data_IF_313467544014
#
_entry.id   IF_313467544014
#
_cell.length_a   1.000
_cell.length_b   1.000
_cell.length_c   1.000
_cell.angle_alpha   90.00
_cell.angle_beta   90.00
_cell.angle_gamma   90.00
#
_symmetry.space_group_name_H-M   'P 1'
#
loop_
_entity.id
_entity.type
_entity.pdbx_description
1 polymer ?
#
# COMPACT_ATOMS: atom_id res chain seq x y z
N UNK A 1 -22.52 35.24 -11.10
CA UNK A 1 -21.30 34.05 -10.29
C UNK A 1 -20.32 33.29 -11.34
N UNK A 2 -19.31 33.77 -12.28
CA UNK A 2 -18.58 32.89 -12.46
C UNK A 2 -17.01 32.42 -11.47
N UNK A 3 -17.86 30.97 -11.59
CA UNK A 3 -16.76 29.88 -10.71
C UNK A 3 -15.87 29.80 -12.13
N UNK A 4 -14.16 30.60 -11.86
CA UNK A 4 -13.31 29.95 -12.29
C UNK A 4 -12.25 29.63 -11.51
N UNK A 5 -12.53 28.08 -11.54
CA UNK A 5 -10.97 27.40 -10.97
C UNK A 5 -10.45 26.51 -11.43
N UNK A 6 -9.94 27.05 -12.81
CA UNK A 6 -9.76 25.91 -13.50
C UNK A 6 -7.99 25.81 -13.18
N UNK A 7 -7.70 24.14 -12.76
CA UNK A 7 -6.92 23.43 -12.09
C UNK A 7 -6.90 23.80 -10.11
N UNK A 8 -6.90 22.75 -9.39
CA UNK A 8 -6.70 23.26 -8.04
C UNK A 8 -5.32 23.57 -7.79
N UNK A 9 -5.15 24.87 -6.79
CA UNK A 9 -3.95 25.24 -6.38
C UNK A 9 -3.14 24.23 -5.57
N UNK A 10 -3.98 23.18 -5.24
CA UNK A 10 -3.58 22.29 -4.36
C UNK A 10 -4.12 20.90 -4.42
N UNK A 11 -3.52 19.70 -4.63
CA UNK A 11 -3.69 17.90 -5.03
C UNK A 11 -4.00 17.72 -3.79
N UNK A 12 -5.42 16.80 -3.38
CA UNK A 12 -5.32 16.30 -1.73
C UNK A 12 -5.22 14.65 -2.43
N UNK A 13 -4.26 14.29 -1.90
CA UNK A 13 -3.91 12.71 -2.22
C UNK A 13 -4.05 11.81 -1.31
N UNK A 14 -4.70 11.15 -1.35
CA UNK A 14 -4.82 10.06 -0.14
C UNK A 14 -3.64 8.60 -0.48
N UNK A 15 -2.81 8.81 0.58
CA UNK A 15 -2.38 7.52 0.85
C UNK A 15 -1.97 6.87 1.64
N UNK A 16 -2.60 5.38 1.49
CA UNK A 16 -2.93 4.50 2.83
C UNK A 16 -2.20 3.08 2.26
N UNK A 17 -1.83 2.59 3.47
CA UNK A 17 -1.64 1.44 3.59
C UNK A 17 -0.25 1.48 4.21
N UNK A 18 1.03 0.57 4.54
CA UNK A 18 2.29 0.68 4.56
C UNK A 18 3.04 1.82 4.50
N UNK A 19 2.78 2.53 4.89
CA UNK A 19 3.53 4.57 4.75
C UNK A 19 4.12 4.86 6.32
N UNK A 20 4.76 5.13 6.36
CA UNK A 20 4.71 6.07 7.70
C UNK A 20 4.22 7.05 8.35
N UNK A 21 3.58 8.24 7.18
CA UNK A 21 2.77 8.97 7.49
C UNK A 21 0.92 8.49 6.55
N UNK A 22 0.09 7.72 7.20
CA UNK A 22 -0.78 7.93 6.06
C UNK A 22 -1.76 8.88 6.20
N UNK A 23 -2.23 8.98 5.65
CA UNK A 23 -3.93 10.55 5.34
C UNK A 23 -3.70 10.70 4.24
N UNK A 24 -4.36 11.96 3.84
CA UNK A 24 -4.94 13.18 3.22
C UNK A 24 -3.68 14.16 3.36
N UNK A 25 -2.91 14.28 1.79
CA UNK A 25 -1.67 15.16 2.06
C UNK A 25 -1.65 15.59 0.98
N UNK A 26 -1.70 17.38 1.06
CA UNK A 26 -1.73 18.29 0.04
C UNK A 26 -0.05 18.15 -0.68
N UNK A 27 -0.41 18.56 -2.00
CA UNK A 27 0.40 18.55 -2.53
C UNK A 27 0.46 19.36 -3.99
N UNK A 28 1.49 20.43 -3.82
CA UNK A 28 1.77 21.13 -5.58
C UNK A 28 0.96 20.73 -6.22
N UNK A 29 0.63 22.00 -7.47
CA UNK A 29 -0.13 21.21 -8.71
C UNK A 29 0.65 20.47 -9.57
N UNK A 30 0.55 19.45 -10.38
CA UNK A 30 1.23 17.95 -11.21
C UNK A 30 2.17 17.71 -10.51
N UNK A 31 2.34 17.52 -9.01
CA UNK A 31 2.82 16.47 -8.04
C UNK A 31 3.08 14.86 -8.88
N UNK A 32 3.66 14.40 -8.95
CA UNK A 32 4.30 12.92 -9.34
C UNK A 32 4.16 11.78 -8.02
N UNK A 33 3.83 10.60 -8.22
CA UNK A 33 3.61 9.43 -7.45
C UNK A 33 4.90 9.59 -6.51
N UNK A 34 6.33 9.54 -6.98
CA UNK A 34 7.07 9.46 -5.87
C UNK A 34 6.90 10.93 -4.91
N UNK A 35 6.55 11.98 -5.71
CA UNK A 35 6.49 12.89 -4.87
C UNK A 35 5.30 12.96 -3.77
N UNK A 36 4.63 11.96 -3.98
CA UNK A 36 3.48 11.81 -2.90
C UNK A 36 3.82 10.82 -1.51
N UNK A 37 4.30 10.20 -2.38
CA UNK A 37 5.08 8.74 -1.41
C UNK A 37 6.08 9.43 -0.23
N UNK A 38 6.95 10.21 -1.03
CA UNK A 38 8.12 10.84 -0.09
C UNK A 38 7.30 11.71 0.74
N UNK A 39 6.59 12.62 0.64
CA UNK A 39 5.58 13.40 1.44
C UNK A 39 4.90 12.46 2.62
N UNK A 40 4.45 11.68 1.82
CA UNK A 40 4.30 10.50 3.42
C UNK A 40 5.00 9.92 4.22
N UNK A 41 6.09 10.56 3.81
CA UNK A 41 7.60 9.80 4.80
C UNK A 41 7.67 8.61 3.99
N UNK A 42 7.65 8.51 2.73
CA UNK A 42 8.46 7.14 2.59
C UNK A 42 7.24 5.15 2.88
N UNK A 43 7.90 4.47 2.49
CA UNK A 43 7.60 3.43 3.21
C UNK A 43 8.30 2.63 3.79
N UNK A 44 7.24 2.03 4.50
CA UNK A 44 7.28 1.37 6.30
C UNK A 44 8.59 0.44 5.97
N UNK A 45 9.88 0.65 5.68
CA UNK A 45 10.58 -0.19 5.77
C UNK A 45 10.48 -1.74 6.33
N UNK A 46 9.68 -1.82 7.69
CA UNK A 46 9.76 -3.19 7.76
C UNK A 46 8.39 -3.50 7.50
N UNK A 47 7.96 -3.45 6.50
CA UNK A 47 5.93 -3.97 6.70
C UNK A 47 5.62 -3.89 5.09
N UNK A 48 6.21 -2.92 4.45
CA UNK A 48 5.41 -2.19 2.68
C UNK A 48 6.29 -2.91 2.12
N UNK A 49 5.14 -3.21 1.13
CA UNK A 49 5.85 -3.48 -0.16
C UNK A 49 6.28 -2.13 -1.31
N UNK A 50 7.49 -2.85 -1.34
CA UNK A 50 8.17 -1.39 -1.71
C UNK A 50 8.39 -1.46 -2.99
N UNK A 51 8.39 -2.18 -4.30
CA UNK A 51 8.85 -2.51 -5.51
C UNK A 51 7.30 -2.07 -6.26
N UNK A 52 5.91 -2.13 -6.34
CA UNK A 52 4.98 -1.65 -6.24
C UNK A 52 3.49 -1.10 -5.46
N UNK A 53 3.36 0.00 -6.23
CA UNK A 53 1.73 0.30 -5.39
C UNK A 53 0.85 0.21 -6.24
N UNK A 54 -0.52 0.61 -5.94
CA UNK A 54 -1.52 0.52 -6.64
C UNK A 54 -1.83 2.23 -6.74
N UNK A 55 -2.30 2.47 -7.74
CA UNK A 55 -2.89 3.60 -7.95
C UNK A 55 -4.48 3.51 -8.21
N UNK A 56 -5.02 4.03 -7.44
CA UNK A 56 -6.78 3.97 -7.79
C UNK A 56 -7.30 5.34 -8.14
N UNK A 57 -7.78 5.83 -9.58
CA UNK A 57 -8.23 7.11 -10.16
C UNK A 57 -9.61 7.22 -9.98
N UNK A 58 -10.39 7.84 -9.32
CA UNK A 58 -11.94 8.51 -10.06
C UNK A 58 -12.27 9.48 -10.93
N UNK A 59 -12.66 9.03 -12.38
CA UNK A 59 -12.45 9.14 -13.89
C UNK A 59 -13.63 10.23 -13.72
N UNK A 60 -13.88 11.52 -14.70
CA UNK A 60 -14.96 11.87 -14.60
C UNK A 60 -16.33 11.11 -15.12
N UNK A 61 -16.18 10.82 -15.68
CA UNK A 61 -17.70 10.05 -16.00
C UNK A 61 -18.00 8.52 -14.22
N UNK A 62 -17.72 8.89 -13.76
CA UNK A 62 -17.74 8.44 -12.72
C UNK A 62 -17.26 6.73 -12.09
N UNK A 63 -16.33 6.39 -13.43
CA UNK A 63 -15.46 4.90 -13.23
C UNK A 63 -14.36 4.99 -12.73
N UNK A 64 -14.06 3.92 -12.03
CA UNK A 64 -12.74 3.75 -11.14
C UNK A 64 -11.85 3.37 -12.25
N UNK A 65 -10.74 3.97 -12.58
CA UNK A 65 -9.46 3.65 -12.80
C UNK A 65 -8.13 2.58 -11.66
N UNK A 66 -7.57 1.75 -12.09
CA UNK A 66 -6.81 1.05 -10.58
C UNK A 66 -5.91 0.60 -11.79
N UNK A 67 -4.67 1.36 -11.21
CA UNK A 67 -3.43 0.19 -12.22
C UNK A 67 -2.00 0.15 -10.57
N UNK A 68 -1.40 -1.45 -11.12
CA UNK A 68 -0.91 -1.33 -10.36
C UNK A 68 0.86 -0.71 -11.36
N UNK A 69 1.64 0.33 -10.34
CA UNK A 69 2.74 0.97 -10.57
C UNK A 69 3.97 0.26 -9.84
N UNK A 70 5.26 0.00 -10.58
CA UNK A 70 6.37 -0.08 -10.25
C UNK A 70 6.95 1.20 -9.57
N UNK A 71 7.37 1.04 -8.54
CA UNK A 71 7.94 2.23 -7.98
C UNK A 71 9.68 2.76 -8.33
N UNK A 72 10.23 3.55 -8.82
CA UNK A 72 11.15 3.94 -8.78
C UNK A 72 11.61 5.35 -9.01
N UNK A 73 11.84 5.53 -7.43
CA UNK A 73 12.64 6.34 -6.79
C UNK A 73 13.59 7.92 -7.99
N UNK A 74 14.41 6.90 -8.73
CA UNK A 74 15.17 7.66 -10.01
C UNK A 74 15.03 7.85 -11.19
N UNK A 75 13.49 7.82 -11.27
CA UNK A 75 12.28 7.59 -12.32
C UNK A 75 12.48 9.52 -12.29
N UNK A 76 12.42 9.46 -13.44
CA UNK A 76 11.81 11.15 -13.87
C UNK A 76 10.26 10.74 -13.96
N UNK A 77 9.81 11.81 -13.99
CA UNK A 77 8.32 11.98 -14.41
C UNK A 77 7.60 11.54 -15.90
N UNK A 78 7.04 10.30 -15.81
CA UNK A 78 6.58 9.77 -16.72
C UNK A 78 5.21 8.50 -16.27
N UNK A 79 4.40 8.18 -17.59
CA UNK A 79 2.95 7.27 -17.11
C UNK A 79 3.36 6.10 -16.77
N UNK A 80 4.30 5.42 -16.52
CA UNK A 80 4.43 3.92 -16.52
C UNK A 80 5.25 3.53 -15.06
N UNK A 81 5.97 4.32 -14.28
CA UNK A 81 6.93 4.32 -13.05
C UNK A 81 6.82 5.27 -11.90
N UNK A 82 6.20 6.88 -12.58
CA UNK A 82 5.81 8.07 -12.11
C UNK A 82 4.96 8.89 -12.53
N UNK A 83 3.82 8.63 -12.79
CA UNK A 83 3.32 9.45 -13.34
C UNK A 83 2.63 10.82 -12.21
N UNK A 84 1.85 11.70 -13.41
CA UNK A 84 1.89 12.50 -12.38
C UNK A 84 0.23 12.31 -11.88
N UNK A 85 -0.12 12.92 -10.79
CA UNK A 85 -1.46 12.51 -9.62
C UNK A 85 -2.29 13.48 -10.19
N UNK A 86 -3.59 13.46 -10.08
CA UNK A 86 -4.59 14.27 -9.85
C UNK A 86 -5.27 14.17 -8.37
N UNK A 87 -5.87 15.14 -8.32
CA UNK A 87 -6.92 15.58 -7.29
C UNK A 87 -7.71 14.43 -6.88
N UNK A 88 -7.71 14.00 -5.58
CA UNK A 88 -8.58 12.77 -5.34
C UNK A 88 -7.75 11.32 -5.47
N UNK A 89 -6.77 11.24 -5.83
CA UNK A 89 -5.76 10.28 -6.37
C UNK A 89 -5.65 9.15 -5.18
N UNK A 90 -5.91 7.99 -5.07
CA UNK A 90 -5.49 7.34 -3.75
C UNK A 90 -4.23 6.60 -3.88
N UNK A 91 -3.59 6.17 -3.40
CA UNK A 91 -2.10 5.39 -3.69
C UNK A 91 -2.03 4.29 -2.51
N UNK A 92 -2.44 3.40 -2.92
CA UNK A 92 -2.40 1.60 -1.84
C UNK A 92 -0.90 1.29 -1.76
N UNK A 93 -0.06 1.51 -0.36
CA UNK A 93 0.64 0.80 -0.56
C UNK A 93 0.66 -0.61 0.43
N UNK A 94 0.72 -1.43 -0.35
CA UNK A 94 0.16 -2.88 0.09
C UNK A 94 1.86 -3.48 1.23
N UNK A 95 1.57 -4.43 2.01
CA UNK A 95 2.09 -5.14 2.93
C UNK A 95 3.13 -5.84 2.56
N UNK A 96 4.67 -6.08 2.51
CA UNK A 96 5.33 -7.14 2.25
C UNK A 96 4.84 -8.57 2.12
N UNK A 97 5.11 -9.52 1.47
CA UNK A 97 4.85 -10.85 1.29
C UNK A 97 5.31 -11.61 2.87
N UNK A 98 6.31 -10.81 3.15
CA UNK A 98 7.79 -11.69 4.54
C UNK A 98 6.22 -11.17 5.95
N UNK A 99 5.78 -10.53 6.18
CA UNK A 99 4.60 -10.01 6.67
C UNK A 99 3.69 -10.51 6.84
N UNK A 100 3.22 -11.03 5.89
CA UNK A 100 1.66 -11.70 5.50
C UNK A 100 2.26 -13.28 5.93
N UNK A 101 3.04 -13.91 5.76
CA UNK A 101 3.83 -14.83 6.31
C UNK A 101 3.36 -15.16 8.31
N UNK A 102 4.38 -14.15 8.31
CA UNK A 102 4.57 -14.23 10.01
C UNK A 102 3.34 -13.93 10.78
N UNK A 103 2.31 -13.40 10.66
CA UNK A 103 0.80 -13.50 11.41
C UNK A 103 0.33 -14.59 11.01
N UNK A 104 0.58 -15.20 9.94
CA UNK A 104 -0.42 -17.12 9.69
C UNK A 104 0.16 -18.20 10.03
N UNK A 105 1.66 -18.02 10.66
CA UNK A 105 2.18 -19.39 11.05
C UNK A 105 2.00 -19.53 12.59
N UNK A 106 1.29 -18.50 13.42
CA UNK A 106 1.27 -18.67 14.77
C UNK A 106 -0.09 -19.27 15.12
N UNK A 107 -1.43 -19.38 14.05
CA UNK A 107 -2.28 -19.78 14.18
C UNK A 107 -2.55 -20.93 13.62
N UNK A 108 -1.85 -21.49 12.80
CA UNK A 108 -2.07 -23.12 12.01
C UNK A 108 -1.57 -24.19 12.79
N UNK A 109 -1.18 -24.22 13.89
CA UNK A 109 -0.58 -24.97 14.99
C UNK A 109 -1.32 -25.51 15.96
N UNK A 110 -2.37 -24.47 16.36
CA UNK A 110 -2.89 -24.43 17.93
C UNK A 110 -4.71 -25.16 17.62
N UNK A 111 -5.02 -26.30 16.90
CA UNK A 111 -5.79 -26.92 16.95
C UNK A 111 -5.89 -28.62 17.18
N UNK A 112 -4.16 -28.52 16.87
CA UNK A 112 -4.14 -30.09 16.70
C UNK A 112 -3.50 -30.84 18.01
N UNK A 113 -3.00 -29.62 18.82
CA UNK A 113 -2.52 -30.19 20.58
C UNK A 113 -3.15 -31.12 21.20
N UNK A 114 -4.34 -32.19 20.81
CA UNK A 114 -4.30 -33.14 21.26
C UNK A 114 -4.17 -34.42 20.84
N UNK A 115 -3.22 -34.34 19.35
CA UNK A 115 -2.72 -35.45 18.50
C UNK A 115 -1.16 -36.01 18.63
N UNK A 116 -0.80 -35.21 19.34
CA UNK A 116 0.43 -35.27 19.85
C UNK A 116 1.01 -36.28 21.22
N UNK A 117 -0.26 -36.22 21.51
CA UNK A 117 -0.32 -36.85 23.05
C UNK A 117 -0.46 -38.44 22.98
N UNK A 118 -0.60 -39.14 21.52
CA UNK A 118 -0.77 -40.56 21.67
C UNK A 118 0.80 -41.55 21.32
N UNK A 119 1.43 -40.69 21.47
CA UNK A 119 3.54 -41.26 21.61
C UNK A 119 3.68 -41.22 23.23
N UNK A 120 3.09 -40.96 24.23
CA UNK A 120 3.46 -40.90 25.41
C UNK A 120 2.65 -42.51 26.04
N UNK A 121 1.84 -43.48 25.36
CA UNK A 121 1.77 -44.37 26.09
C UNK A 121 2.38 -45.66 25.34
N UNK A 122 3.50 -45.65 24.94
CA UNK A 122 4.42 -46.64 24.80
C UNK A 122 5.57 -46.35 25.40
N UNK A 123 5.43 -46.54 26.81
CA UNK A 123 5.98 -47.15 27.79
C UNK A 123 5.18 -47.97 29.09
N UNK A 124 4.50 -48.49 29.31
CA UNK A 124 3.56 -49.01 30.13
C UNK A 124 3.64 -50.61 30.22
N UNK A 125 4.31 -50.90 29.41
CA UNK A 125 4.93 -52.88 29.77
C UNK A 125 6.14 -52.84 29.13
N UNK A 126 6.71 -53.56 30.72
CA UNK A 126 8.29 -53.76 31.16
C UNK A 126 8.90 -52.26 31.52
#
# INVERSE_FOLDING_TARGET
VTASSFSPDVLNINVVGEVVKPGSIPLPPKSSLNQALLAAGGFNKRRAQTKEVELIRLNPNGTVSQRTIEVDFSAEVNEVTNPNLLDNDVIVVGRSGRATFSDNVGTVLSPLSPLLGIFRFFNIFD
#
